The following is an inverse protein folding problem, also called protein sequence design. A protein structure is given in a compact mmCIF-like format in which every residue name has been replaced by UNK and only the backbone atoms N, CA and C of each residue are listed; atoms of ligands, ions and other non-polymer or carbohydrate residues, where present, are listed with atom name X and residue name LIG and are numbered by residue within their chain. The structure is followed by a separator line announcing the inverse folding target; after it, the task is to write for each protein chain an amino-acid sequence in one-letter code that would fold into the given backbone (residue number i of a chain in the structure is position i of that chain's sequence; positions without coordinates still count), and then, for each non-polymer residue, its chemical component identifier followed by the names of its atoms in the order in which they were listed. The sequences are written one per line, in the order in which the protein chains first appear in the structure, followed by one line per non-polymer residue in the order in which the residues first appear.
data_IF_867758305348
#
_entry.id   IF_867758305348
#
_cell.length_a   1.000
_cell.length_b   1.000
_cell.length_c   1.000
_cell.angle_alpha   90.00
_cell.angle_beta   90.00
_cell.angle_gamma   90.00
#
_symmetry.space_group_name_H-M   'P 1'
#
loop_
_entity.id
_entity.type
_entity.pdbx_description
1 polymer ?
#
# COMPACT_ATOMS: atom_id res chain seq x y z
N UNK A 1 16.81 22.92 1.94
CA UNK A 1 17.37 21.97 1.91
C UNK A 1 16.63 21.40 1.36
N UNK A 2 17.16 20.33 0.21
CA UNK A 2 15.90 19.65 -0.49
C UNK A 2 16.51 18.22 0.53
N UNK A 3 15.48 17.52 1.19
CA UNK A 3 15.81 16.34 2.00
C UNK A 3 15.75 15.56 0.67
N UNK A 4 16.72 14.42 0.73
CA UNK A 4 16.83 13.52 -0.45
C UNK A 4 15.54 12.57 -0.29
N UNK A 5 14.86 12.26 -1.35
CA UNK A 5 13.66 11.17 -1.45
C UNK A 5 14.18 9.85 -1.18
N UNK A 6 12.80 9.17 -0.26
CA UNK A 6 13.20 7.93 -0.14
C UNK A 6 13.73 7.30 -0.87
N UNK A 7 14.07 5.65 -1.23
CA UNK A 7 14.17 4.90 -2.44
C UNK A 7 13.29 4.82 -2.73
N UNK A 8 12.35 4.09 -2.50
CA UNK A 8 10.71 3.78 -2.70
C UNK A 8 9.37 4.97 -2.83
N UNK A 9 10.72 6.13 -3.50
CA UNK A 9 9.28 7.50 -3.66
C UNK A 9 8.95 7.20 -5.04
N UNK A 10 9.12 5.84 -5.76
CA UNK A 10 8.70 5.49 -7.16
C UNK A 10 8.35 3.98 -7.18
N UNK A 11 7.72 3.53 -8.59
CA UNK A 11 7.50 2.48 -8.52
C UNK A 11 8.83 1.57 -8.47
N UNK A 12 9.78 1.51 -9.61
CA UNK A 12 10.89 0.86 -9.37
C UNK A 12 11.84 0.87 -8.73
N UNK A 13 11.49 1.84 -7.50
CA UNK A 13 12.01 1.83 -6.52
C UNK A 13 11.77 1.10 -4.96
N UNK A 14 10.73 0.52 -5.17
CA UNK A 14 9.48 -0.22 -4.21
C UNK A 14 10.63 -1.36 -3.51
N UNK A 15 10.30 -0.87 -2.21
CA UNK A 15 11.40 -2.08 -0.98
C UNK A 15 10.71 -2.93 -0.25
N UNK A 16 10.43 -4.18 -0.32
CA UNK A 16 10.14 -5.13 0.71
C UNK A 16 9.49 -4.71 1.89
N UNK A 17 8.28 -5.13 1.92
CA UNK A 17 7.67 -4.90 3.35
C UNK A 17 6.92 -6.00 3.92
N UNK A 18 6.76 -6.75 4.72
CA UNK A 18 6.56 -7.55 6.03
C UNK A 18 5.14 -7.13 6.44
N UNK A 19 3.99 -8.10 5.90
CA UNK A 19 2.86 -8.01 6.46
C UNK A 19 2.37 -9.05 6.77
N UNK A 20 2.09 -8.55 8.35
CA UNK A 20 1.55 -9.50 9.44
C UNK A 20 0.23 -10.26 8.84
N UNK A 21 -0.23 -11.54 9.30
CA UNK A 21 -1.34 -12.40 9.72
C UNK A 21 -2.23 -11.68 10.68
N UNK A 22 -3.61 -12.01 10.17
CA UNK A 22 -4.22 -11.28 11.18
C UNK A 22 -4.00 -11.98 12.45
N UNK A 23 -4.66 -11.33 13.11
CA UNK A 23 -4.41 -11.52 14.72
C UNK A 23 -3.16 -10.53 15.75
N UNK A 24 -2.42 -9.82 14.71
CA UNK A 24 -1.46 -9.11 15.90
C UNK A 24 -2.56 -8.16 16.16
N UNK A 25 -2.23 -7.69 16.90
CA UNK A 25 -2.09 -6.48 17.54
C UNK A 25 -2.01 -5.02 17.47
N UNK A 26 -3.29 -4.23 16.51
CA UNK A 26 -2.76 -3.36 15.05
C UNK A 26 -1.84 -3.28 14.03
N UNK A 27 -1.93 -3.95 13.60
CA UNK A 27 -0.70 -4.02 12.33
C UNK A 27 -0.21 -2.83 11.53
N UNK A 28 -0.14 -1.67 12.36
CA UNK A 28 -0.26 -0.61 12.17
C UNK A 28 1.14 -0.35 12.08
N UNK A 29 1.21 0.85 10.48
CA UNK A 29 2.46 1.42 9.57
C UNK A 29 2.17 2.39 9.60
N UNK A 30 3.57 3.54 9.92
CA UNK A 30 3.61 5.41 9.56
C UNK A 30 4.52 5.29 8.87
N UNK A 31 3.74 6.04 7.57
CA UNK A 31 5.05 6.62 6.54
C UNK A 31 5.18 8.21 6.74
N UNK A 32 6.32 9.29 7.00
CA UNK A 32 6.24 10.59 7.48
C UNK A 32 6.93 11.01 6.39
N UNK A 33 5.69 11.35 5.44
CA UNK A 33 5.87 11.83 4.14
C UNK A 33 6.32 13.36 4.63
N UNK A 34 5.95 14.18 5.55
CA UNK A 34 6.54 15.29 5.65
C UNK A 34 7.94 15.71 6.26
N UNK A 35 8.72 14.51 6.02
CA UNK A 35 9.63 14.70 7.03
C UNK A 35 10.72 13.55 6.32
N UNK A 36 10.11 13.08 5.68
CA UNK A 36 11.60 11.64 4.91
C UNK A 36 11.77 12.04 3.38
N UNK A 37 10.71 13.28 2.80
CA UNK A 37 11.28 14.05 1.85
C UNK A 37 10.01 13.37 0.36
N UNK A 38 9.36 12.20 1.06
CA UNK A 38 8.38 11.65 0.06
C UNK A 38 7.47 12.99 -1.05
N UNK A 39 7.60 12.44 -2.17
CA UNK A 39 7.10 13.36 -3.54
C UNK A 39 5.79 12.49 -4.10
N UNK A 40 5.05 13.35 -5.07
CA UNK A 40 4.26 12.43 -5.58
C UNK A 40 4.83 11.69 -7.06
N UNK A 41 4.48 10.76 -6.87
CA UNK A 41 5.67 10.28 -8.24
C UNK A 41 4.78 10.27 -9.42
N UNK A 42 3.97 10.33 -9.21
CA UNK A 42 2.99 10.85 -10.80
C UNK A 42 2.48 9.55 -10.70
N UNK A 43 2.06 8.33 -10.40
CA UNK A 43 1.54 6.80 -10.25
C UNK A 43 0.09 6.89 -10.01
N UNK A 44 -0.92 7.69 -11.35
CA UNK A 44 -2.04 7.42 -10.43
C UNK A 44 -3.05 6.67 -10.62
N UNK A 45 -4.34 5.93 -9.97
CA UNK A 45 -4.48 4.91 -9.48
C UNK A 45 -6.00 4.77 -10.50
N UNK A 46 -6.05 3.61 -11.27
CA UNK A 46 -7.82 4.24 -12.35
C UNK A 46 -8.47 3.76 -11.30
N UNK A 47 -9.43 4.32 -11.24
CA UNK A 47 -11.14 3.92 -10.82
C UNK A 47 -10.88 4.55 -8.83
N UNK A 48 -10.00 4.76 -8.64
CA UNK A 48 -9.30 4.87 -6.81
C UNK A 48 -9.33 6.53 -6.88
N UNK A 49 -9.51 7.60 -5.85
CA UNK A 49 -8.74 8.14 -5.52
C UNK A 49 -7.20 8.42 -6.28
N UNK A 50 -7.17 9.72 -6.27
CA UNK A 50 -5.98 9.98 -7.35
C UNK A 50 -5.09 10.67 -6.14
N UNK A 51 -3.76 10.03 -6.65
CA UNK A 51 -2.77 9.76 -5.86
C UNK A 51 -1.99 11.27 -5.09
N UNK A 52 -1.20 11.67 -4.30
CA UNK A 52 -0.38 12.44 -4.33
C UNK A 52 0.76 12.00 -3.78
N UNK A 53 1.55 12.58 -2.76
CA UNK A 53 2.87 11.91 -2.27
C UNK A 53 2.70 10.31 -1.87
N UNK A 54 2.90 9.54 -2.15
CA UNK A 54 3.30 7.78 -2.37
C UNK A 54 4.58 7.46 -1.82
N UNK A 55 4.58 6.15 -1.79
CA UNK A 55 5.43 5.07 -1.73
C UNK A 55 5.12 4.06 -1.84
N UNK A 56 6.13 3.07 -2.23
CA UNK A 56 5.59 1.47 -3.02
C UNK A 56 6.68 0.93 -2.10
N UNK A 57 5.81 -0.38 -2.13
CA UNK A 57 6.51 -2.05 -1.39
C UNK A 57 6.15 -3.01 -2.26
N UNK A 58 7.52 -4.15 -2.52
CA UNK A 58 6.99 -5.00 -3.26
C UNK A 58 6.53 -6.29 -1.69
N UNK A 59 5.80 -6.99 -2.14
CA UNK A 59 5.27 -8.26 -1.24
C UNK A 59 5.31 -9.65 -2.18
N UNK A 60 5.15 -10.76 -2.10
CA UNK A 60 5.25 -11.97 -2.69
C UNK A 60 4.41 -12.05 -2.21
N UNK A 61 3.31 -12.87 -2.76
CA UNK A 61 1.81 -13.10 -1.90
C UNK A 61 1.77 -14.38 -1.37
N UNK A 62 2.03 -13.98 -0.34
CA UNK A 62 1.61 -15.53 0.73
C UNK A 62 0.29 -15.61 0.85
N UNK A 63 -0.68 -14.78 0.86
CA UNK A 63 -1.99 -14.87 0.45
C UNK A 63 -3.14 -14.28 -0.68
N UNK A 64 -4.41 -15.04 -0.68
CA UNK A 64 -5.27 -14.54 -1.91
C UNK A 64 -5.10 -13.26 -1.21
N UNK A 65 -5.86 -12.73 -0.21
CA UNK A 65 -6.15 -10.96 0.21
C UNK A 65 -5.12 -10.34 1.30
N UNK A 66 -5.07 -8.76 0.70
CA UNK A 66 -4.79 -8.07 1.67
C UNK A 66 -5.96 -7.33 2.39
N UNK A 67 -6.16 -7.12 3.86
CA UNK A 67 -7.07 -6.16 4.49
C UNK A 67 -6.23 -5.13 4.86
N UNK A 68 -6.73 -3.77 3.96
CA UNK A 68 -6.27 -2.40 4.51
C UNK A 68 -7.41 -1.56 5.43
N UNK A 69 -7.35 -0.92 6.14
CA UNK A 69 -7.84 -0.20 6.85
C UNK A 69 -7.05 1.42 6.89
N UNK A 70 -7.37 2.45 6.24
CA UNK A 70 -7.02 3.43 6.84
C UNK A 70 -6.76 4.26 8.21
N UNK A 71 -5.99 5.00 8.51
CA UNK A 71 -6.12 5.34 9.95
C UNK A 71 -5.58 7.08 10.00
N UNK A 72 -5.63 7.66 11.18
CA UNK A 72 -4.97 8.90 11.04
C UNK A 72 -3.47 8.59 12.16
N UNK A 73 -2.65 9.44 11.30
CA UNK A 73 -2.71 10.81 10.57
C UNK A 73 -3.03 10.57 8.95
N UNK A 74 -3.48 11.00 8.38
CA UNK A 74 -3.41 11.59 6.44
C UNK A 74 -4.28 10.27 5.96
N UNK A 75 -4.94 9.15 6.46
CA UNK A 75 -6.25 8.60 5.94
C UNK A 75 -6.03 7.89 4.76
N UNK A 76 -4.76 7.77 4.63
CA UNK A 76 -4.28 7.34 3.12
C UNK A 76 -5.18 6.02 2.73
N UNK A 77 -4.89 6.19 1.14
CA UNK A 77 -5.06 4.87 0.17
C UNK A 77 -4.25 3.94 0.05
N UNK A 78 -4.52 2.82 -0.78
CA UNK A 78 -3.75 1.82 -1.16
C UNK A 78 -4.28 1.63 -2.88
N UNK A 79 -2.66 0.71 -3.59
CA UNK A 79 -2.95 0.29 -5.04
C UNK A 79 -2.06 -0.89 -4.80
N UNK A 80 -2.68 -1.72 -5.91
CA UNK A 80 -1.97 -3.23 -5.94
C UNK A 80 -1.65 -3.12 -6.94
N UNK A 81 -0.40 -3.53 -7.84
CA UNK A 81 0.09 -3.37 -9.00
C UNK A 81 0.46 -5.10 -9.43
N UNK A 82 0.82 -6.19 -10.08
CA UNK A 82 1.36 -6.98 -10.86
C UNK A 82 2.76 -6.26 -11.10
N UNK A 83 3.64 -7.31 -10.54
CA UNK A 83 5.49 -6.14 -10.59
C UNK A 83 5.92 -6.14 -11.78
N UNK A 84 5.65 -7.33 -12.27
CA UNK A 84 6.02 -8.11 -13.91
C UNK A 84 6.02 -6.67 -14.99
N UNK A 85 4.67 -6.61 -14.88
CA UNK A 85 3.93 -6.12 -16.01
C UNK A 85 3.46 -4.19 -15.51
N UNK A 86 3.55 -4.27 -14.46
CA UNK A 86 2.99 -2.70 -13.83
C UNK A 86 1.90 -2.66 -13.48
N UNK A 87 0.82 -3.64 -14.26
CA UNK A 87 -0.79 -3.56 -14.54
C UNK A 87 -1.28 -3.16 -12.72
N UNK A 88 -1.99 -2.14 -12.86
CA UNK A 88 -2.81 -1.75 -11.92
C UNK A 88 -4.01 -3.34 -11.55
N UNK A 89 -3.97 -3.99 -10.15
CA UNK A 89 -4.93 -4.98 -10.07
C UNK A 89 -5.88 -4.54 -9.29
N UNK A 90 -5.71 -4.07 -8.13
CA UNK A 90 -6.91 -3.33 -7.06
C UNK A 90 -6.14 -2.11 -6.86
N UNK A 91 -7.35 -1.35 -6.06
CA UNK A 91 -7.07 -0.21 -5.40
C UNK A 91 -8.18 -0.25 -4.41
N UNK A 92 -8.01 0.88 -3.31
CA UNK A 92 -8.75 1.55 -2.55
C UNK A 92 -8.40 3.11 -1.93
N UNK A 93 -9.84 3.89 -2.20
CA UNK A 93 -9.73 5.26 -1.91
C UNK A 93 -9.11 5.64 -0.49
N UNK A 94 -8.69 7.02 -0.34
CA UNK A 94 -8.69 7.43 1.28
C UNK A 94 -9.27 7.32 1.82
N UNK A 95 -9.52 6.84 3.08
CA UNK A 95 -10.74 7.10 4.13
C UNK A 95 -11.10 5.73 4.71
N UNK A 96 -11.19 4.99 3.69
CA UNK A 96 -11.50 3.83 3.57
C UNK A 96 -11.13 2.68 4.96
N UNK A 97 -11.81 2.21 5.46
CA UNK A 97 -12.01 0.94 6.68
C UNK A 97 -12.34 -0.36 6.41
N UNK A 98 -11.13 -1.32 6.55
CA UNK A 98 -11.28 -2.81 6.18
C UNK A 98 -11.69 -3.13 5.02
N UNK A 99 -11.29 -2.46 4.20
CA UNK A 99 -10.45 -2.77 2.50
C UNK A 99 -10.10 -3.85 1.98
N UNK A 100 -11.15 -4.72 0.97
CA UNK A 100 -10.08 -6.15 1.22
C UNK A 100 -9.55 -5.94 -0.70
N UNK A 101 -7.98 -6.19 -0.66
CA UNK A 101 -7.05 -5.82 -1.95
C UNK A 101 -6.98 -7.50 -2.38
N UNK A 102 -7.77 -7.59 -3.46
CA UNK A 102 -7.59 -9.31 -4.01
C UNK A 102 -6.96 -8.81 -5.71
N UNK A 103 -7.04 -10.27 -6.18
CA UNK A 103 -7.03 -10.29 -7.98
C UNK A 103 -5.70 -11.00 -8.55
N UNK A 104 -4.48 -11.29 -7.53
CA UNK A 104 -3.17 -12.28 -7.63
C UNK A 104 -3.78 -13.58 -7.30
N UNK A 105 -2.31 -14.55 -7.74
CA UNK A 105 -2.38 -15.24 -7.16
C UNK A 105 -1.27 -15.78 -6.12
N UNK A 106 -1.40 -16.87 -5.44
CA UNK A 106 0.22 -17.45 -4.66
C UNK A 106 1.53 -17.21 -5.39
N UNK A 107 2.40 -16.82 -4.79
CA UNK A 107 3.50 -16.54 -4.68
C UNK A 107 3.73 -15.21 -6.22
N UNK A 108 2.75 -14.69 -6.73
CA UNK A 108 2.90 -13.26 -7.27
C UNK A 108 3.55 -12.53 -6.83
N UNK A 109 4.49 -11.74 -7.21
CA UNK A 109 5.14 -10.51 -6.99
C UNK A 109 4.03 -9.53 -6.88
N UNK A 110 3.68 -8.51 -5.90
CA UNK A 110 3.16 -7.63 -6.06
C UNK A 110 3.62 -6.13 -6.11
N UNK A 111 3.50 -5.23 -6.03
CA UNK A 111 3.98 -3.59 -5.84
C UNK A 111 2.57 -3.04 -5.26
N UNK A 112 2.68 -2.66 -3.71
CA UNK A 112 1.70 -1.77 -2.84
C UNK A 112 2.36 -0.40 -2.79
N UNK A 113 1.17 0.36 -3.31
CA UNK A 113 1.11 1.51 -3.43
C UNK A 113 0.45 2.20 -2.42
N UNK A 114 1.13 3.03 -1.46
CA UNK A 114 0.19 3.51 0.03
C UNK A 114 0.42 5.28 -0.68
N UNK A 115 -0.58 5.58 -0.97
CA UNK A 115 -0.67 7.26 -0.99
C UNK A 115 -1.36 8.16 -0.44
N UNK A 116 -1.19 9.72 0.20
CA UNK A 116 -2.27 9.98 0.37
C UNK A 116 -2.93 10.87 -0.64
N UNK A 117 -4.10 11.34 -0.82
CA UNK A 117 -4.76 11.95 -1.68
C UNK A 117 -3.96 13.24 -2.20
N UNK A 118 -4.13 13.28 -3.65
CA UNK A 118 -3.81 14.54 -4.74
C UNK A 118 -3.66 15.55 -3.54
N UNK A 119 -2.90 16.49 -3.68
CA UNK A 119 -2.54 17.91 -3.20
C UNK A 119 -2.64 18.14 -1.97
N UNK A 120 -2.74 16.83 -0.99
CA UNK A 120 -2.43 17.21 0.64
C UNK A 120 -0.96 16.50 1.01
N UNK A 121 -0.28 17.04 1.82
CA UNK A 121 1.21 16.39 2.51
C UNK A 121 0.87 16.30 3.85
N UNK A 122 0.82 14.91 4.52
CA UNK A 122 0.52 14.38 5.63
C UNK A 122 0.99 13.26 5.86
N UNK A 123 1.90 13.12 7.11
CA UNK A 123 2.23 11.93 7.78
C UNK A 123 0.75 10.98 7.11
N UNK A 124 1.04 9.50 6.70
CA UNK A 124 -0.11 8.52 6.70
C UNK A 124 0.31 7.59 7.73
N UNK A 125 -1.24 6.85 8.43
CA UNK A 125 -1.05 5.95 9.33
C UNK A 125 -1.87 4.65 8.54
N UNK A 126 -1.80 3.17 8.81
CA UNK A 126 -3.05 2.45 8.19
C UNK A 126 -2.56 0.82 9.12
N UNK A 127 -3.26 0.79 9.12
CA UNK A 127 -2.73 -1.04 9.05
C UNK A 127 -2.97 -1.78 7.79
N UNK A 128 -2.40 -3.20 7.52
CA UNK A 128 -2.21 -3.48 6.64
C UNK A 128 -1.87 -5.07 7.00
N UNK A 129 -2.74 -5.92 6.77
CA UNK A 129 -2.81 -7.67 7.18
C UNK A 129 -3.20 -8.32 6.56
N UNK A 130 -2.63 -9.63 6.46
CA UNK A 130 -2.85 -11.01 5.65
C UNK A 130 -4.68 -11.57 6.43
N UNK A 131 -5.52 -12.41 5.59
CA UNK A 131 -6.10 -12.86 6.26
C UNK A 131 -5.61 -14.29 5.79
N UNK A 132 -5.47 -15.22 6.65
CA UNK A 132 -5.15 -16.56 5.68
C UNK A 132 -6.24 -17.65 5.66
N UNK A 133 -5.93 -17.92 4.34
CA UNK A 133 -7.24 -18.72 3.81
C UNK A 133 -7.13 -20.13 4.46
N UNK A 134 -8.66 -19.93 5.05
CA UNK A 134 -9.07 -21.05 6.28
C UNK A 134 -8.45 -22.07 5.28
N UNK A 135 -7.91 -23.01 5.60
CA UNK A 135 -7.76 -24.51 4.77
C UNK A 135 -9.03 -25.36 4.75
N UNK A 136 -9.50 -25.12 3.09
CA UNK A 136 -10.54 -26.23 3.01
C UNK A 136 -10.24 -27.36 3.77
N UNK A 137 -11.14 -27.38 5.17
CA UNK A 137 -11.33 -28.65 5.62
C UNK A 137 -12.33 -29.82 4.57
N UNK A 138 -11.39 -30.70 3.86
CA UNK A 138 -11.26 -31.70 3.02
C UNK A 138 -11.48 -33.10 4.28
#
# INVERSE_FOLDING_TARGET
MTQAQPPNDTFAGAIPIIIPVQGATSPQFTLPFTTDGTTDSGQDNVGCSASGNDQFFTWTATELTLTFTSLNPGSPGIAIYDAVSGTQISCSNTFVTNALQSGWALGDNLVIQIYDFNGSSADVAFDLFTIPCPALAV
#
